data_IF_602772221676
#
_entry.id   IF_602772221676
#
_cell.length_a   1.000
_cell.length_b   1.000
_cell.length_c   1.000
_cell.angle_alpha   90.00
_cell.angle_beta   90.00
_cell.angle_gamma   90.00
#
_symmetry.space_group_name_H-M   'P 1'
#
loop_
_entity.id
_entity.type
_entity.pdbx_description
1 polymer ?
#
# COMPACT_ATOMS: atom_id res chain seq x y z
N UNK A 1 -13.50 12.20 0.18
CA UNK A 1 -12.60 12.15 -0.46
C UNK A 1 -11.49 11.06 0.40
N UNK A 2 -11.28 10.15 0.30
CA UNK A 2 -10.51 8.72 0.98
C UNK A 2 -8.64 9.25 0.96
N UNK A 3 -8.31 9.23 1.93
CA UNK A 3 -6.63 9.55 2.16
C UNK A 3 -5.85 8.76 1.11
N UNK A 4 -5.11 8.68 -0.06
CA UNK A 4 -3.88 8.02 -0.31
C UNK A 4 -3.06 7.52 0.86
N UNK A 5 -1.93 6.48 0.33
CA UNK A 5 -1.56 6.06 0.97
C UNK A 5 -0.79 5.19 0.30
N UNK A 6 0.91 5.69 0.31
CA UNK A 6 2.08 4.46 -0.74
C UNK A 6 2.50 3.84 0.42
N UNK A 7 2.38 2.40 0.37
CA UNK A 7 2.84 1.14 0.63
C UNK A 7 4.10 0.82 -0.30
N UNK A 8 5.65 0.79 0.47
CA UNK A 8 6.20 0.40 0.06
C UNK A 8 6.58 -1.05 0.75
N UNK A 9 6.61 -1.98 -0.01
CA UNK A 9 6.56 -3.19 1.02
C UNK A 9 7.27 -4.09 -0.02
N UNK A 10 8.35 -5.26 0.51
CA UNK A 10 8.96 -6.37 -0.85
C UNK A 10 8.94 -7.68 -1.04
N UNK A 11 7.87 -7.89 -0.03
CA UNK A 11 7.55 -9.12 0.23
C UNK A 11 5.52 -8.89 -0.09
N UNK A 12 5.20 -10.15 -1.15
CA UNK A 12 4.26 -9.70 -1.59
C UNK A 12 2.43 -9.99 -0.59
N UNK A 13 3.10 -11.09 0.13
CA UNK A 13 2.18 -11.41 0.82
C UNK A 13 1.60 -10.65 1.72
N UNK A 14 2.24 -9.79 2.50
CA UNK A 14 2.45 -8.55 3.23
C UNK A 14 1.90 -7.34 2.77
N UNK A 15 2.54 -7.14 1.54
CA UNK A 15 2.01 -5.86 0.68
C UNK A 15 0.06 -5.80 0.31
N UNK A 16 -0.44 -7.27 0.33
CA UNK A 16 -1.48 -7.60 0.27
C UNK A 16 -2.32 -7.44 1.55
N UNK A 17 -1.62 -7.95 2.54
CA UNK A 17 -2.53 -7.75 3.67
C UNK A 17 -2.71 -6.27 4.31
N UNK A 18 -1.87 -5.26 3.87
CA UNK A 18 -1.87 -3.93 4.12
C UNK A 18 -2.55 -3.08 3.19
N UNK A 19 -2.52 -3.64 1.81
CA UNK A 19 -4.00 -3.23 0.86
C UNK A 19 -5.09 -3.41 1.58
N UNK A 20 -5.46 -5.00 2.32
CA UNK A 20 -6.91 -5.01 2.54
C UNK A 20 -7.27 -3.71 3.84
N UNK A 21 -6.38 -4.27 4.88
CA UNK A 21 -6.57 -3.16 5.62
C UNK A 21 -6.63 -2.21 5.75
N UNK A 22 -5.61 -1.30 4.97
CA UNK A 22 -6.19 0.30 4.55
C UNK A 22 -7.57 0.33 3.78
N UNK A 23 -7.74 -0.47 2.67
CA UNK A 23 -9.09 -0.34 2.30
C UNK A 23 -9.84 -0.78 3.51
N UNK A 24 -10.33 -1.39 3.96
CA UNK A 24 -10.89 -1.99 5.53
C UNK A 24 -11.16 -0.35 6.17
N UNK A 25 -10.07 0.52 6.55
CA UNK A 25 -10.35 1.88 7.36
C UNK A 25 -10.76 2.65 5.90
N UNK A 26 -11.14 2.93 4.80
CA UNK A 26 -11.52 3.61 4.18
C UNK A 26 -10.26 4.63 3.08
N UNK A 27 -8.86 3.89 3.22
CA UNK A 27 -7.55 4.72 2.74
C UNK A 27 -7.53 4.30 0.91
N UNK A 28 -7.12 4.95 0.58
CA UNK A 28 -6.65 4.39 -1.23
C UNK A 28 -4.70 3.96 -0.67
N UNK A 29 -4.78 2.70 -1.09
CA UNK A 29 -3.65 2.41 -0.78
C UNK A 29 -3.42 1.99 -2.34
N UNK A 30 -1.77 2.49 -2.91
CA UNK A 30 -0.69 2.05 -3.78
C UNK A 30 0.17 1.35 -3.32
N UNK A 31 0.58 0.23 -3.66
CA UNK A 31 1.76 -0.76 -3.35
C UNK A 31 3.03 -0.48 -3.93
N UNK A 32 4.10 -0.17 -4.13
CA UNK A 32 5.10 -0.40 -4.69
C UNK A 32 6.51 -1.41 -3.98
N UNK A 33 7.04 -2.13 -4.90
CA UNK A 33 7.93 -3.17 -4.07
C UNK A 33 9.26 -2.82 -3.74
N UNK A 34 9.46 -1.59 -3.97
CA UNK A 34 10.77 -0.88 -3.52
C UNK A 34 10.60 0.64 -3.03
N UNK A 35 12.00 0.85 -2.73
CA UNK A 35 11.79 2.66 -2.39
C UNK A 35 12.52 3.28 -3.76
N UNK A 36 12.99 2.59 -4.84
CA UNK A 36 12.95 2.99 -6.25
C UNK A 36 11.65 3.35 -7.13
N UNK A 37 10.89 2.00 -7.16
CA UNK A 37 9.75 2.51 -7.64
C UNK A 37 8.54 3.40 -7.03
N UNK A 38 8.95 4.18 -5.91
CA UNK A 38 7.97 4.87 -4.86
C UNK A 38 8.88 6.60 -5.64
N UNK A 39 9.61 6.57 -6.36
CA UNK A 39 10.40 7.98 -7.13
C UNK A 39 9.11 8.91 -7.93
#
# INVERSE_FOLDING_TARGET
MATRVLVVEDEEETAELLRDLLREFGYEPLLVRSAEAAR
#
